data_IF_114190038795
#
_entry.id   IF_114190038795
#
_cell.length_a   1.000
_cell.length_b   1.000
_cell.length_c   1.000
_cell.angle_alpha   90.00
_cell.angle_beta   90.00
_cell.angle_gamma   90.00
#
_symmetry.space_group_name_H-M   'P 1'
#
loop_
_entity.id
_entity.type
_entity.pdbx_description
1 polymer ?
#
# COMPACT_ATOMS: atom_id res chain seq x y z
N UNK A 1 -7.71 -11.77 12.68
CA UNK A 1 -7.09 -10.60 11.74
C UNK A 1 -5.68 -10.90 11.90
N UNK A 2 -4.93 -11.73 12.67
CA UNK A 2 -3.43 -11.98 12.40
C UNK A 2 -3.50 -12.99 11.39
N UNK A 3 -4.00 -13.96 11.22
CA UNK A 3 -4.12 -14.82 10.40
C UNK A 3 -3.93 -14.57 8.73
N UNK A 4 -5.50 -13.59 8.57
CA UNK A 4 -5.39 -12.52 7.17
C UNK A 4 -3.90 -11.86 6.59
N UNK A 5 -3.47 -11.05 8.20
CA UNK A 5 -2.77 -10.65 7.18
C UNK A 5 -1.27 -11.22 7.27
N UNK A 6 -1.09 -12.11 8.32
CA UNK A 6 -0.03 -13.17 7.95
C UNK A 6 -0.03 -14.21 6.58
N UNK A 7 -1.63 -14.23 6.23
CA UNK A 7 -1.76 -15.21 4.93
C UNK A 7 -1.33 -14.17 3.92
N UNK A 8 -1.28 -12.88 3.91
CA UNK A 8 -1.11 -11.91 2.79
C UNK A 8 0.29 -11.41 2.55
N UNK A 9 0.55 -11.78 4.05
CA UNK A 9 2.77 -11.88 3.96
C UNK A 9 3.29 -12.95 2.91
N UNK A 10 2.73 -13.64 3.32
CA UNK A 10 3.39 -15.21 2.32
C UNK A 10 3.13 -14.87 1.09
N UNK A 11 2.03 -14.04 0.65
CA UNK A 11 1.57 -13.79 -0.56
C UNK A 11 2.52 -13.09 -1.07
N UNK A 12 3.00 -11.59 -0.67
CA UNK A 12 3.63 -10.88 -1.05
C UNK A 12 5.26 -11.35 -0.95
N UNK A 13 5.65 -12.48 -0.22
CA UNK A 13 6.86 -12.98 0.20
C UNK A 13 6.79 -13.80 -1.52
N UNK A 14 5.88 -14.67 -1.95
CA UNK A 14 6.00 -15.41 -2.72
C UNK A 14 6.09 -14.43 -4.43
N UNK A 15 5.03 -13.21 -4.62
CA UNK A 15 5.47 -12.47 -5.29
C UNK A 15 6.44 -11.96 -5.65
N UNK A 16 7.42 -11.66 -4.49
CA UNK A 16 8.68 -11.13 -4.53
C UNK A 16 9.86 -12.07 -4.55
N UNK A 17 9.20 -12.84 -4.82
CA UNK A 17 10.46 -14.63 -4.95
C UNK A 17 10.35 -14.70 -5.90
N UNK A 18 9.19 -13.99 -7.59
CA UNK A 18 9.25 -14.62 -8.67
C UNK A 18 10.30 -13.63 -9.46
N UNK A 19 10.93 -14.39 -10.49
CA UNK A 19 11.90 -14.01 -11.35
C UNK A 19 11.77 -12.54 -12.15
N UNK A 20 10.66 -12.33 -12.63
CA UNK A 20 10.57 -10.90 -13.17
C UNK A 20 10.73 -10.01 -12.22
N UNK A 21 10.50 -10.25 -11.12
CA UNK A 21 10.57 -9.47 -10.48
C UNK A 21 11.96 -8.41 -10.19
N UNK A 22 12.50 -8.40 -11.00
CA UNK A 22 13.92 -7.46 -10.86
C UNK A 22 13.86 -6.36 -11.16
N UNK A 23 14.72 -5.21 -10.26
CA UNK A 23 14.48 -3.77 -10.18
C UNK A 23 15.60 -3.61 -11.77
N UNK A 24 14.96 -2.61 -12.20
CA UNK A 24 15.61 -1.54 -13.22
C UNK A 24 16.71 -0.47 -13.08
N UNK A 25 15.94 0.13 -12.16
CA UNK A 25 16.52 1.40 -11.78
C UNK A 25 15.84 1.72 -10.09
N UNK A 26 17.14 1.58 -9.42
CA UNK A 26 17.30 1.65 -8.29
C UNK A 26 17.26 3.28 -7.27
N UNK A 27 17.43 4.35 -8.63
CA UNK A 27 18.06 5.61 -8.37
C UNK A 27 16.88 6.65 -7.96
N UNK A 28 15.79 6.52 -9.13
CA UNK A 28 15.15 7.33 -8.98
C UNK A 28 14.05 6.70 -8.20
N UNK A 29 13.69 5.44 -7.63
CA UNK A 29 12.74 4.75 -6.39
C UNK A 29 13.27 5.19 -5.02
N UNK A 30 14.93 5.53 -5.28
CA UNK A 30 15.02 5.97 -3.59
C UNK A 30 14.73 7.30 -3.54
N UNK A 31 14.90 8.10 -4.66
CA UNK A 31 14.50 9.53 -4.24
C UNK A 31 12.96 9.71 -4.09
N UNK A 32 12.10 8.88 -4.62
CA UNK A 32 10.66 8.94 -4.18
C UNK A 32 10.12 8.68 -3.22
N UNK A 33 10.78 7.31 -2.97
CA UNK A 33 10.23 6.80 -1.35
C UNK A 33 11.13 7.27 -0.46
N UNK A 34 12.10 8.40 -0.83
CA UNK A 34 12.58 9.70 0.18
C UNK A 34 11.54 10.54 0.66
N UNK A 35 10.69 10.75 -0.04
CA UNK A 35 9.77 11.54 0.14
C UNK A 35 8.72 10.92 0.85
N UNK A 36 8.07 11.55 1.57
CA UNK A 36 6.81 11.19 2.35
C UNK A 36 5.79 11.68 2.36
N UNK A 37 5.73 12.05 1.33
CA UNK A 37 4.25 12.22 -0.25
C UNK A 37 4.05 10.80 -0.33
N UNK A 38 2.60 10.96 -0.56
CA UNK A 38 1.89 9.55 -0.96
C UNK A 38 1.96 9.24 -2.26
N UNK A 39 2.83 8.39 -2.72
CA UNK A 39 2.82 7.49 -4.13
C UNK A 39 1.47 6.64 -4.25
N UNK A 40 1.29 7.01 -5.65
CA UNK A 40 0.08 6.82 -6.12
C UNK A 40 0.38 5.76 -7.26
N UNK A 41 0.20 5.19 -7.53
CA UNK A 41 -0.16 4.22 -8.75
C UNK A 41 -1.34 3.35 -9.43
N UNK A 42 -1.90 4.39 -10.63
CA UNK A 42 -2.80 3.83 -10.85
C UNK A 42 -2.86 3.53 -12.36
N UNK A 43 -4.13 2.65 -12.52
CA UNK A 43 -4.34 1.71 -14.20
C UNK A 43 -5.21 1.09 -14.03
N UNK A 44 -5.91 0.35 -15.14
CA UNK A 44 -6.78 -1.04 -15.12
C UNK A 44 -6.15 -1.80 -14.44
N UNK A 45 -7.12 -2.79 -13.79
CA UNK A 45 -6.72 -4.50 -13.39
C UNK A 45 -6.07 -4.92 -14.22
N UNK A 46 -5.32 -5.56 -13.50
CA UNK A 46 -3.95 -6.57 -14.72
C UNK A 46 -3.37 -6.04 -15.24
N UNK A 47 -3.29 -4.28 -14.92
CA UNK A 47 -1.76 -4.11 -15.82
C UNK A 47 -0.85 -3.85 -15.60
N UNK A 48 -0.15 -4.64 -14.00
CA UNK A 48 0.81 -4.69 -13.83
C UNK A 48 1.14 -3.56 -12.76
N UNK A 49 -0.01 -2.72 -11.82
CA UNK A 49 0.81 -2.07 -11.23
C UNK A 49 0.91 -2.08 -10.00
N UNK A 50 0.59 -3.38 -9.20
CA UNK A 50 0.73 -4.27 -8.01
C UNK A 50 2.15 -4.82 -8.29
N UNK A 51 2.30 -5.45 -9.57
CA UNK A 51 4.03 -5.91 -9.58
C UNK A 51 5.33 -4.50 -9.51
N UNK A 52 4.64 -3.17 -10.48
CA UNK A 52 5.08 -2.41 -10.02
C UNK A 52 5.39 -1.37 -8.77
N UNK A 53 4.26 -1.61 -8.22
CA UNK A 53 4.67 -1.32 -6.34
C UNK A 53 5.69 -1.95 -5.91
N UNK A 54 5.28 -3.27 -5.77
CA UNK A 54 6.37 -4.22 -5.36
C UNK A 54 7.59 -4.32 -5.78
N UNK A 55 7.99 -4.21 -7.07
CA UNK A 55 9.04 -3.36 -7.68
C UNK A 55 9.94 -2.57 -7.29
N UNK A 56 8.84 -1.66 -6.67
CA UNK A 56 9.38 -0.43 -6.17
C UNK A 56 9.79 -0.68 -4.87
N UNK A 57 9.14 -1.42 -3.57
CA UNK A 57 9.40 -1.81 -2.67
C UNK A 57 10.34 -3.23 -2.26
N UNK A 58 10.88 -3.83 -3.09
CA UNK A 58 11.53 -5.35 -3.27
C UNK A 58 13.04 -4.88 -2.42
N UNK A 59 13.24 -5.37 -1.06
CA UNK A 59 14.92 -5.32 -0.79
C UNK A 59 14.49 -4.32 0.40
N UNK A 60 13.30 -3.87 0.60
CA UNK A 60 12.60 -2.71 1.50
C UNK A 60 12.30 -3.53 2.75
N UNK A 61 12.04 -2.80 4.01
CA UNK A 61 11.14 -3.24 4.89
C UNK A 61 9.78 -2.36 4.93
N UNK A 62 9.03 -3.20 4.16
CA UNK A 62 7.48 -3.08 4.15
C UNK A 62 6.45 -3.93 4.48
N UNK A 63 5.42 -2.97 5.16
CA UNK A 63 3.64 -3.71 5.31
C UNK A 63 3.08 -3.90 4.18
N UNK A 64 2.42 -4.41 4.05
CA UNK A 64 1.40 -5.07 2.67
C UNK A 64 -0.11 -5.14 3.59
N UNK A 65 -0.65 -4.50 2.31
CA UNK A 65 -2.58 -4.95 2.90
C UNK A 65 -2.78 -4.89 1.27
N UNK A 66 -3.72 -5.89 1.15
CA UNK A 66 -4.41 -6.05 -0.11
C UNK A 66 -6.01 -6.27 0.11
N UNK A 67 -5.94 -5.00 -0.45
CA UNK A 67 -7.68 -4.86 -0.78
C UNK A 67 -8.61 -4.98 -1.67
N UNK A 68 -8.35 -6.61 -2.19
CA UNK A 68 -8.83 -7.29 -3.27
C UNK A 68 -9.56 -8.82 -2.59
N UNK A 69 -8.73 -8.92 -0.76
CA UNK A 69 -9.17 -9.55 -0.20
C UNK A 69 -10.47 -9.44 0.62
N UNK A 70 -11.62 -10.22 0.34
CA UNK A 70 -12.58 -10.37 1.18
C UNK A 70 -12.51 -10.38 2.51
N UNK A 71 -11.85 -11.29 2.52
CA UNK A 71 -11.53 -12.05 4.32
C UNK A 71 -11.07 -10.43 5.15
N UNK A 72 -10.41 -9.36 4.72
CA UNK A 72 -9.60 -8.24 4.93
C UNK A 72 -10.96 -7.20 4.88
N UNK A 73 -11.30 -7.31 3.94
CA UNK A 73 -12.88 -6.18 4.04
C UNK A 73 -13.70 -6.53 5.00
N UNK A 74 -13.84 -7.65 5.31
CA UNK A 74 -15.09 -8.73 6.04
C UNK A 74 -14.67 -8.31 7.84
N UNK A 75 -13.62 -8.43 7.72
CA UNK A 75 -12.84 -8.33 8.78
C UNK A 75 -12.13 -6.85 9.51
N UNK A 76 -12.75 -6.25 8.61
CA UNK A 76 -11.95 -5.04 9.01
C UNK A 76 -12.20 -4.36 10.55
N UNK A 77 -11.21 -3.80 10.77
CA UNK A 77 -11.22 -3.22 11.94
C UNK A 77 -10.29 -2.24 11.97
N UNK A 78 -10.43 -1.08 11.85
CA UNK A 78 -8.66 0.11 11.91
C UNK A 78 -7.78 -0.28 13.00
N UNK A 79 -8.30 -0.11 14.17
CA UNK A 79 -7.34 -0.05 15.45
C UNK A 79 -6.89 -1.54 15.22
N UNK A 80 -7.33 -2.46 15.44
CA UNK A 80 -6.97 -4.18 15.37
C UNK A 80 -6.16 -4.62 13.91
N UNK A 81 -6.57 -3.78 12.80
CA UNK A 81 -5.19 -3.69 11.71
C UNK A 81 -4.00 -3.48 11.77
N UNK A 82 -3.96 -2.42 12.48
CA UNK A 82 -2.76 -1.21 12.78
C UNK A 82 -1.96 -2.05 13.78
N UNK A 83 -2.91 -2.59 14.64
CA UNK A 83 -1.91 -2.94 16.05
C UNK A 83 -1.10 -4.55 15.01
N UNK A 84 -2.11 -5.43 14.22
CA UNK A 84 -1.78 -6.90 13.65
C UNK A 84 -0.16 -6.26 12.73
N UNK A 85 -0.57 -5.12 12.26
CA UNK A 85 0.37 -4.84 10.76
C UNK A 85 1.98 -4.71 11.75
N UNK A 86 1.39 -4.06 13.20
CA UNK A 86 3.32 -3.92 13.54
C UNK A 86 3.77 -4.90 14.20
N UNK A 87 2.55 -6.26 14.56
CA UNK A 87 2.94 -7.37 15.16
C UNK A 87 3.67 -8.57 13.94
N UNK A 88 3.00 -8.26 12.54
CA UNK A 88 3.41 -9.04 11.73
C UNK A 88 4.67 -8.59 10.83
N UNK A 89 4.70 -6.87 11.05
CA UNK A 89 5.78 -6.40 10.45
C UNK A 89 6.61 -5.49 11.19
N UNK A 90 7.62 -6.01 12.20
CA UNK A 90 8.16 -4.87 12.76
C UNK A 90 9.25 -3.93 12.31
N UNK A 91 8.32 -3.14 12.80
CA UNK A 91 9.41 -1.91 12.16
C UNK A 91 9.39 -1.24 10.80
N UNK A 92 8.38 -1.88 9.81
CA UNK A 92 8.07 -1.41 8.95
C UNK A 92 8.43 0.09 8.48
N UNK A 93 8.71 0.59 7.44
CA UNK A 93 9.05 1.22 7.10
C UNK A 93 8.43 1.83 5.94
N UNK A 94 7.83 1.62 4.90
CA UNK A 94 6.53 1.42 3.94
C UNK A 94 5.65 0.86 4.46
N UNK A 95 4.44 1.10 3.73
CA UNK A 95 3.16 0.57 3.83
C UNK A 95 2.58 0.74 2.56
N UNK A 96 2.34 -0.87 1.81
CA UNK A 96 2.13 -0.67 0.73
C UNK A 96 0.34 -0.90 0.69
N UNK A 97 -0.29 -0.14 0.14
CA UNK A 97 -1.90 -0.68 0.33
C UNK A 97 -2.53 -0.55 -1.27
N UNK A 98 -2.72 -1.85 -1.50
CA UNK A 98 -3.48 -2.46 -3.01
C UNK A 98 -4.26 -2.59 -2.91
N UNK A 99 -4.84 -1.92 -4.20
CA UNK A 99 -6.47 -1.65 -4.74
C UNK A 99 -7.46 -1.30 -3.20
N UNK A 100 -6.18 0.19 -3.32
CA UNK A 100 -7.22 0.66 -1.56
C UNK A 100 -8.67 1.23 -1.68
N UNK A 101 -9.37 1.63 -3.06
CA UNK A 101 -10.81 1.64 -3.29
C UNK A 101 -11.25 1.09 -3.19
N UNK A 102 -11.13 -0.30 -2.67
CA UNK A 102 -12.04 -1.43 -2.23
C UNK A 102 -12.45 -1.20 -0.50
N UNK A 103 -11.93 -0.31 -0.41
CA UNK A 103 -12.40 -0.45 1.34
C UNK A 103 -12.92 1.06 1.56
N UNK A 104 -14.37 0.79 2.19
CA UNK A 104 -14.53 2.31 2.40
C UNK A 104 -14.50 3.19 3.64
N UNK A 105 -14.37 4.47 3.09
CA UNK A 105 -13.78 5.62 4.12
C UNK A 105 -12.22 5.49 3.92
N UNK A 106 -11.66 4.67 2.75
CA UNK A 106 -10.20 4.51 2.92
C UNK A 106 -9.57 5.98 3.20
N UNK A 107 -10.09 7.14 2.03
CA UNK A 107 -9.36 8.27 2.39
C UNK A 107 -9.07 8.87 3.88
N UNK A 108 -10.17 8.63 4.61
CA UNK A 108 -9.66 8.78 6.01
C UNK A 108 -8.94 8.46 6.74
N UNK A 109 -8.72 7.32 6.15
CA UNK A 109 -7.95 6.39 7.24
C UNK A 109 -6.56 6.36 6.38
N UNK A 110 -5.94 6.59 5.10
CA UNK A 110 -5.18 6.86 4.55
C UNK A 110 -4.60 8.35 4.99
N UNK A 111 -5.58 9.58 5.10
CA UNK A 111 -5.40 10.83 5.55
C UNK A 111 -4.81 10.75 7.31
N UNK A 112 -5.39 10.11 7.68
CA UNK A 112 -4.96 9.58 9.35
C UNK A 112 -3.52 9.42 9.52
N UNK A 113 -2.97 8.17 8.37
CA UNK A 113 -1.66 7.66 8.57
C UNK A 113 -0.61 8.91 8.15
N UNK A 114 -1.33 9.28 6.77
CA UNK A 114 -0.24 10.70 6.92
C UNK A 114 0.16 11.45 7.95
N UNK A 115 -1.00 11.68 8.11
CA UNK A 115 -0.52 12.67 9.66
C UNK A 115 0.19 12.62 10.76
N UNK A 116 0.08 10.80 10.65
CA UNK A 116 1.57 10.26 11.22
C UNK A 116 2.61 10.29 10.75
N UNK A 117 2.97 10.42 9.79
CA UNK A 117 4.14 9.99 9.15
C UNK A 117 4.37 8.88 8.36
N UNK A 118 3.74 8.32 8.00
CA UNK A 118 3.53 6.52 7.69
C UNK A 118 3.86 7.07 6.16
N UNK A 119 4.76 6.06 5.39
CA UNK A 119 5.24 6.95 4.05
C UNK A 119 4.45 5.59 3.50
N UNK A 120 3.39 5.56 2.95
CA UNK A 120 2.78 4.82 1.69
C UNK A 120 2.70 4.64 0.39
N UNK A 121 3.01 4.04 -0.28
CA UNK A 121 2.58 3.56 -1.61
C UNK A 121 1.55 2.97 -1.79
N UNK A 122 0.53 3.52 -2.79
CA UNK A 122 -0.99 2.81 -3.32
C UNK A 122 -1.37 2.55 -4.38
N UNK A 123 -2.00 1.71 -4.43
CA UNK A 123 -2.54 1.41 -5.80
C UNK A 123 -3.89 1.42 -6.14
N UNK A 124 -4.77 1.33 -7.23
CA UNK A 124 -5.97 1.43 -7.26
C UNK A 124 -6.15 1.35 -8.46
N UNK A 125 -7.52 0.99 -9.10
CA UNK A 125 -7.76 0.44 -10.25
C UNK A 125 -8.84 1.68 -10.83
N UNK A 126 -9.61 2.89 -9.81
CA UNK A 126 -10.58 3.73 -10.46
C UNK A 126 -9.78 5.00 -10.35
N UNK A 127 -8.86 5.42 -11.07
CA UNK A 127 -7.69 6.75 -11.20
C UNK A 127 -8.80 7.48 -10.91
N UNK A 128 -10.08 7.91 -11.30
CA UNK A 128 -10.76 9.47 -11.41
C UNK A 128 -11.46 8.96 -9.56
N UNK A 129 -11.78 8.09 -9.08
CA UNK A 129 -12.45 8.17 -8.14
C UNK A 129 -11.05 8.63 -6.99
N UNK A 130 -10.18 7.58 -6.92
CA UNK A 130 -8.66 8.06 -6.62
C UNK A 130 -8.27 9.61 -6.42
N UNK A 131 -7.91 9.85 -7.82
CA UNK A 131 -7.63 11.22 -7.56
C UNK A 131 -8.07 12.57 -7.22
N UNK A 132 -9.81 12.22 -7.60
CA UNK A 132 -10.52 13.04 -6.89
C UNK A 132 -10.51 13.48 -5.59
N UNK A 133 -10.15 12.07 -4.31
CA UNK A 133 -10.48 11.58 -3.56
C UNK A 133 -9.24 12.31 -2.42
N UNK A 134 -7.74 12.02 -3.66
CA UNK A 134 -6.18 12.66 -3.07
C UNK A 134 -6.18 14.06 -3.16
N UNK A 135 -6.81 14.23 -4.20
CA UNK A 135 -7.31 16.23 -4.31
C UNK A 135 -7.54 16.76 -2.94
N UNK A 136 -8.62 15.86 -2.21
CA UNK A 136 -9.02 16.43 -1.16
C UNK A 136 -8.79 15.96 -0.15
N UNK A 137 -7.32 15.28 -0.06
CA UNK A 137 -6.38 14.89 0.70
C UNK A 137 -5.10 16.21 0.95
N UNK A 138 -4.59 16.27 -0.40
CA UNK A 138 -3.76 16.72 -0.38
C UNK A 138 -4.15 18.33 -0.49
N UNK A 139 -5.09 19.13 -0.11
CA UNK A 139 -5.89 20.50 -0.32
C UNK A 139 -4.94 20.97 0.83
N UNK A 140 -5.43 20.36 1.92
CA UNK A 140 -4.85 21.00 3.28
C UNK A 140 -3.43 20.81 3.67
N UNK A 141 -2.46 20.62 2.22
CA UNK A 141 -1.38 20.94 2.56
C UNK A 141 -0.70 21.74 2.09
N UNK A 142 -1.12 22.50 0.92
CA UNK A 142 -0.56 23.07 0.22
C UNK A 142 -1.43 24.78 0.11
#
# INVERSE_FOLDING_TARGET
>A
MRTIISNQKKERDILLSRPYLTRHTKYDEDELLASKQIKLITGPRRTGKSTEALLMLKGRNFAYLNFDDGKLLSAWDEDLVWETLHAVYPDFEYLLLDEVQNLDGWHLWVSKLYRMGINMVITGSNAKLLSSEMATLLTGRY
#
